data_IF_239378322004
#
_entry.id   IF_239378322004
#
_cell.length_a   1.000
_cell.length_b   1.000
_cell.length_c   1.000
_cell.angle_alpha   90.00
_cell.angle_beta   90.00
_cell.angle_gamma   90.00
#
_symmetry.space_group_name_H-M   'P 1'
#
loop_
_entity.id
_entity.type
_entity.pdbx_description
1 polymer ?
#
# COMPACT_ATOMS: atom_id res chain seq x y z
N UNK A 1 22.78 19.41 40.44
CA UNK A 1 23.18 18.05 39.40
C UNK A 1 22.07 17.66 39.00
N UNK A 2 21.63 17.76 37.66
CA UNK A 2 20.94 17.72 36.40
C UNK A 2 20.82 16.28 36.46
N UNK A 3 19.41 15.51 37.00
CA UNK A 3 20.04 13.58 35.88
C UNK A 3 19.40 13.69 34.83
N UNK A 4 20.30 13.08 34.07
CA UNK A 4 19.81 12.68 32.29
C UNK A 4 19.05 11.11 32.87
N UNK A 5 17.30 11.84 32.33
CA UNK A 5 16.39 10.71 32.18
C UNK A 5 16.91 10.09 30.59
N UNK A 6 17.75 8.93 30.69
CA UNK A 6 17.90 8.18 29.96
C UNK A 6 16.37 7.98 29.12
N UNK A 7 16.14 8.38 28.20
CA UNK A 7 15.11 7.68 27.11
C UNK A 7 15.23 6.94 26.70
N UNK A 8 14.90 5.51 27.05
CA UNK A 8 14.64 4.19 26.74
C UNK A 8 14.17 3.98 25.37
N UNK A 9 15.06 3.77 24.57
CA UNK A 9 15.01 3.31 23.47
C UNK A 9 13.85 2.28 23.31
N UNK A 10 12.46 2.48 22.79
CA UNK A 10 11.39 1.29 22.76
C UNK A 10 11.69 0.35 21.41
N UNK A 11 12.29 -1.09 22.20
CA UNK A 11 12.81 -1.90 21.20
C UNK A 11 11.95 -2.48 20.12
N UNK A 12 10.39 -1.93 19.98
CA UNK A 12 9.61 -2.20 19.37
C UNK A 12 9.75 -1.97 17.82
N UNK A 13 10.59 -0.77 17.59
CA UNK A 13 11.33 -0.70 16.10
C UNK A 13 12.06 -0.99 15.17
N UNK A 14 12.79 -2.08 16.20
CA UNK A 14 13.34 -3.00 14.98
C UNK A 14 13.17 -4.22 14.08
N UNK A 15 11.92 -4.05 14.57
CA UNK A 15 11.12 -5.51 13.92
C UNK A 15 10.99 -4.52 12.70
N UNK A 16 11.04 -5.69 11.38
CA UNK A 16 10.59 -5.44 9.81
C UNK A 16 8.66 -5.03 10.16
N UNK A 17 8.49 -4.33 9.16
CA UNK A 17 6.87 -3.25 9.06
C UNK A 17 6.02 -4.34 9.80
N UNK A 18 5.69 -4.42 11.09
CA UNK A 18 4.45 -5.34 10.93
C UNK A 18 2.81 -5.14 10.07
N UNK A 19 3.12 -5.88 9.53
CA UNK A 19 2.00 -6.11 8.70
C UNK A 19 0.55 -5.65 9.25
N UNK A 20 -0.18 -4.45 8.76
CA UNK A 20 -1.46 -4.52 9.18
C UNK A 20 -2.30 -5.83 8.41
N UNK A 21 -3.01 -6.11 9.56
CA UNK A 21 -3.92 -7.67 9.32
C UNK A 21 -5.24 -6.99 7.94
N UNK A 22 -5.26 -6.03 7.88
CA UNK A 22 -6.18 -5.51 6.71
C UNK A 22 -5.59 -5.40 5.40
N UNK A 23 -4.18 -5.73 5.20
CA UNK A 23 -3.35 -5.67 3.85
C UNK A 23 -3.30 -7.19 3.83
N UNK A 24 -2.98 -7.80 4.14
CA UNK A 24 -3.31 -9.91 4.25
C UNK A 24 -4.42 -10.01 4.06
N UNK A 25 -5.08 -9.68 4.84
CA UNK A 25 -6.46 -9.62 4.41
C UNK A 25 -7.19 -9.35 3.06
N UNK A 26 -6.92 -8.18 2.34
CA UNK A 26 -7.60 -7.90 0.84
C UNK A 26 -6.60 -8.94 0.18
N UNK A 27 -5.54 -9.18 -0.25
CA UNK A 27 -4.80 -9.72 -0.95
C UNK A 27 -5.23 -11.40 -0.72
N UNK A 28 -5.45 -11.78 0.61
CA UNK A 28 -6.07 -13.07 0.77
C UNK A 28 -7.47 -13.76 -0.24
N UNK A 29 -8.30 -12.10 0.30
CA UNK A 29 -9.65 -11.72 -0.62
C UNK A 29 -9.93 -12.16 -1.61
N UNK A 30 -8.59 -11.42 -2.55
CA UNK A 30 -8.79 -11.43 -3.96
C UNK A 30 -7.97 -12.64 -4.02
N UNK A 31 -7.00 -13.45 -3.66
CA UNK A 31 -6.81 -14.75 -4.23
C UNK A 31 -7.76 -15.96 -4.07
N UNK A 32 -8.60 -16.16 -2.98
CA UNK A 32 -9.32 -16.69 -2.67
C UNK A 32 -10.83 -16.30 -3.65
N UNK A 33 -10.95 -15.25 -4.34
CA UNK A 33 -11.71 -15.04 -5.92
C UNK A 33 -11.62 -15.67 -6.77
N UNK A 34 -10.27 -15.28 -7.35
CA UNK A 34 -9.25 -15.62 -8.37
C UNK A 34 -9.25 -17.15 -8.38
N UNK A 35 -8.88 -18.09 -7.26
CA UNK A 35 -9.27 -19.30 -7.39
C UNK A 35 -10.53 -20.09 -7.64
N UNK A 36 -11.85 -19.20 -6.95
CA UNK A 36 -12.86 -19.38 -7.29
C UNK A 36 -13.93 -18.99 -8.20
N UNK A 37 -12.79 -18.44 -8.94
CA UNK A 37 -13.38 -17.60 -10.46
C UNK A 37 -12.47 -18.85 -11.74
N UNK A 38 -11.58 -19.80 -11.38
CA UNK A 38 -11.34 -19.89 -12.41
C UNK A 38 -9.67 -19.52 -13.42
N UNK A 39 -9.28 -18.59 -12.45
CA UNK A 39 -8.11 -17.86 -12.93
C UNK A 39 -8.52 -16.57 -14.14
N UNK A 40 -9.86 -15.92 -13.82
CA UNK A 40 -9.96 -15.10 -13.96
C UNK A 40 -9.94 -13.59 -13.46
N UNK A 41 -10.45 -12.56 -14.53
CA UNK A 41 -10.28 -11.15 -13.54
C UNK A 41 -11.48 -11.38 -12.98
N UNK A 42 -10.96 -10.24 -11.49
CA UNK A 42 -11.90 -10.65 -10.59
C UNK A 42 -12.07 -9.44 -10.34
N UNK A 43 -13.61 -9.45 -9.71
CA UNK A 43 -14.56 -7.80 -9.52
C UNK A 43 -14.43 -7.87 -7.70
N UNK A 44 -15.04 -6.26 -7.37
CA UNK A 44 -14.83 -5.68 -6.37
C UNK A 44 -13.46 -5.19 -5.24
N UNK A 45 -12.66 -5.13 -6.48
CA UNK A 45 -11.51 -4.47 -5.83
C UNK A 45 -10.88 -3.58 -6.97
N UNK A 46 -11.84 -2.81 -7.87
CA UNK A 46 -11.55 -1.81 -8.80
C UNK A 46 -11.00 -0.78 -8.22
N UNK A 47 -11.33 0.13 -7.65
CA UNK A 47 -10.55 1.28 -7.07
C UNK A 47 -8.87 0.78 -6.42
N UNK A 48 -8.74 -0.25 -6.09
CA UNK A 48 -7.23 -0.89 -5.73
C UNK A 48 -7.28 -2.26 -6.90
N UNK A 49 -7.36 -1.70 -7.55
CA UNK A 49 -6.21 -2.76 -9.04
C UNK A 49 -6.24 -2.31 -10.11
N UNK A 50 -5.04 -2.54 -10.41
CA UNK A 50 -4.90 -2.15 -12.17
C UNK A 50 -4.67 -3.85 -12.68
N UNK A 51 -4.79 -3.62 -13.79
CA UNK A 51 -4.90 -4.43 -14.85
C UNK A 51 -3.71 -4.50 -16.54
N UNK A 52 -2.37 -5.04 -16.14
CA UNK A 52 -1.59 -4.96 -17.11
C UNK A 52 -1.21 -5.78 -18.39
N UNK A 53 -1.79 -5.16 -19.46
CA UNK A 53 -1.47 -6.36 -20.39
C UNK A 53 0.02 -6.44 -20.89
N UNK A 54 0.66 -7.59 -20.65
CA UNK A 54 2.24 -8.37 -20.65
C UNK A 54 2.17 -8.85 -22.20
N UNK A 55 1.29 -8.40 -23.31
CA UNK A 55 2.12 -9.31 -24.54
C UNK A 55 3.53 -8.74 -24.72
N UNK A 56 3.82 -10.22 -24.75
CA UNK A 56 5.76 -10.27 -25.58
C UNK A 56 6.67 -9.23 -24.60
N UNK A 57 6.44 -9.01 -23.30
CA UNK A 57 7.17 -8.23 -22.46
C UNK A 57 6.79 -6.67 -22.51
N UNK A 58 5.69 -6.21 -23.34
CA UNK A 58 5.47 -4.98 -23.51
C UNK A 58 4.98 -4.10 -22.25
N UNK A 59 4.59 -4.62 -21.21
CA UNK A 59 3.57 -4.15 -20.17
C UNK A 59 3.18 -2.99 -20.58
N UNK A 60 1.91 -2.78 -20.47
CA UNK A 60 0.89 -1.79 -20.70
C UNK A 60 -0.16 -2.01 -20.01
N UNK A 61 -0.06 -0.54 -19.46
CA UNK A 61 -1.59 -0.43 -18.69
C UNK A 61 -2.76 -0.59 -19.22
N UNK A 62 -3.66 -1.80 -18.76
CA UNK A 62 -4.97 -2.15 -19.87
C UNK A 62 -6.08 -1.06 -18.82
N UNK A 63 -6.03 -1.46 -17.80
CA UNK A 63 -7.04 -0.77 -16.82
C UNK A 63 -6.84 -0.50 -15.68
N UNK A 64 -7.38 0.60 -15.10
CA UNK A 64 -6.10 1.43 -13.32
C UNK A 64 -7.37 1.55 -12.88
N UNK A 65 -7.76 1.45 -11.69
CA UNK A 65 -8.83 2.24 -10.48
C UNK A 65 -8.41 3.44 -10.22
N UNK A 66 -9.61 3.78 -9.90
CA UNK A 66 -9.59 5.68 -9.41
C UNK A 66 -8.99 5.61 -8.40
N UNK A 67 -8.14 4.79 -7.04
CA UNK A 67 -7.81 5.67 -6.01
C UNK A 67 -6.24 5.49 -6.19
N UNK A 68 -6.25 4.45 -7.30
CA UNK A 68 -4.59 4.01 -7.68
C UNK A 68 -4.23 4.82 -8.78
N UNK A 69 -5.12 5.29 -9.51
CA UNK A 69 -4.65 6.53 -10.65
C UNK A 69 -4.81 7.80 -9.88
N UNK A 70 -5.59 8.15 -8.76
CA UNK A 70 -5.29 9.42 -8.24
C UNK A 70 -4.07 9.62 -7.57
N UNK A 71 -3.78 8.32 -6.71
CA UNK A 71 -2.91 8.54 -5.80
C UNK A 71 -1.61 8.56 -6.64
N UNK A 72 -0.84 8.27 -7.61
CA UNK A 72 -0.01 7.03 -8.34
C UNK A 72 -0.19 8.28 -10.04
N UNK A 73 -1.11 8.68 -10.09
CA UNK A 73 -0.60 9.63 -11.61
C UNK A 73 -1.09 8.13 -12.69
N UNK A 74 -1.37 7.13 -12.73
CA UNK A 74 -1.59 6.29 -13.51
C UNK A 74 -2.42 6.23 -14.15
N UNK A 75 -2.79 6.12 -15.47
CA UNK A 75 -3.89 6.06 -16.28
C UNK A 75 -3.48 4.47 -17.48
N UNK A 76 -4.63 4.03 -18.02
CA UNK A 76 -4.53 3.19 -19.15
C UNK A 76 -3.89 3.69 -20.43
N UNK A 77 -3.97 2.56 -20.77
CA UNK A 77 -2.63 2.86 -22.07
C UNK A 77 -1.09 3.17 -22.08
N UNK A 78 -0.63 3.80 -20.96
CA UNK A 78 0.64 3.78 -20.53
C UNK A 78 1.71 2.65 -20.41
N UNK A 79 2.80 2.47 -21.42
CA UNK A 79 3.59 1.52 -20.89
C UNK A 79 4.46 1.53 -19.69
N UNK A 80 4.66 0.45 -19.30
CA UNK A 80 5.53 0.60 -17.97
C UNK A 80 7.12 0.89 -18.19
N UNK A 81 7.50 2.26 -17.36
CA UNK A 81 8.79 2.39 -17.50
C UNK A 81 9.59 1.50 -16.89
N UNK A 82 10.98 1.69 -16.71
CA UNK A 82 12.01 0.89 -16.23
C UNK A 82 12.56 1.25 -14.84
N UNK A 83 12.06 1.91 -13.68
CA UNK A 83 12.29 2.59 -13.28
C UNK A 83 11.16 3.27 -12.25
N UNK A 84 11.75 2.94 -10.67
CA UNK A 84 10.10 3.07 -9.59
C UNK A 84 9.31 1.80 -9.37
N UNK A 85 7.88 2.52 -8.84
CA UNK A 85 6.70 1.36 -8.81
C UNK A 85 6.63 0.77 -10.76
N UNK A 86 6.49 1.16 -12.00
CA UNK A 86 6.34 1.05 -12.84
C UNK A 86 7.35 -0.46 -13.38
N UNK A 87 8.71 -0.09 -12.77
CA UNK A 87 9.95 -1.01 -12.76
C UNK A 87 9.55 -2.69 -12.26
N UNK A 88 8.84 -2.14 -10.24
CA UNK A 88 8.64 -3.50 -9.88
C UNK A 88 7.08 -4.01 -10.17
N UNK A 89 6.20 -3.92 -11.40
CA UNK A 89 5.14 -4.13 -11.90
C UNK A 89 5.53 -4.77 -12.82
N UNK A 90 6.46 -4.19 -13.66
CA UNK A 90 7.00 -4.90 -14.84
C UNK A 90 7.53 -6.39 -14.51
N UNK A 91 8.63 -6.27 -12.93
CA UNK A 91 9.36 -7.38 -12.51
C UNK A 91 8.42 -8.72 -12.34
N UNK A 92 6.96 -7.93 -11.39
CA UNK A 92 5.97 -8.96 -11.18
C UNK A 92 5.52 -9.49 -12.29
N UNK A 93 5.04 -9.05 -13.09
CA UNK A 93 4.37 -9.67 -14.73
C UNK A 93 5.92 -10.88 -15.00
N UNK A 94 7.30 -10.17 -15.28
CA UNK A 94 7.97 -10.77 -15.89
C UNK A 94 8.28 -12.54 -14.93
N UNK A 95 8.03 -12.27 -14.21
CA UNK A 95 8.08 -13.76 -13.31
C UNK A 95 6.52 -14.82 -13.09
N UNK A 96 5.75 -13.85 -13.42
CA UNK A 96 4.38 -14.92 -13.94
C UNK A 96 4.48 -15.55 -15.35
N UNK A 97 5.50 -14.87 -16.14
CA UNK A 97 5.59 -15.65 -17.25
C UNK A 97 6.62 -16.52 -17.73
N UNK A 98 7.20 -16.99 -16.31
CA UNK A 98 8.43 -18.34 -15.84
C UNK A 98 7.24 -19.16 -14.91
N UNK A 99 6.76 -18.40 -14.28
CA UNK A 99 5.61 -19.51 -13.23
C UNK A 99 4.20 -18.56 -13.13
N UNK A 100 2.91 -19.30 -13.97
CA UNK A 100 1.99 -19.40 -14.16
C UNK A 100 1.30 -19.42 -12.31
N UNK A 101 1.41 -18.80 -11.33
CA UNK A 101 0.97 -18.61 -10.34
C UNK A 101 1.18 -16.96 -9.47
N UNK A 102 -0.31 -17.20 -8.42
CA UNK A 102 -0.39 -15.76 -7.81
C UNK A 102 1.24 -15.56 -7.47
N UNK A 103 1.52 -14.02 -7.39
CA UNK A 103 3.01 -13.78 -7.07
C UNK A 103 2.54 -12.89 -5.45
N UNK A 104 2.57 -12.41 -4.77
CA UNK A 104 2.83 -11.67 -3.49
C UNK A 104 3.46 -10.49 -4.05
N UNK A 105 3.17 -9.01 -4.21
CA UNK A 105 3.49 -8.03 -4.79
C UNK A 105 4.25 -6.55 -3.65
N UNK A 106 5.20 -6.07 -3.64
CA UNK A 106 5.69 -5.27 -2.95
C UNK A 106 6.80 -4.49 -2.88
N UNK A 107 6.09 -3.10 -2.72
CA UNK A 107 7.13 -1.38 -3.50
C UNK A 107 6.94 -0.57 -3.22
N UNK A 108 8.22 0.03 -2.68
CA UNK A 108 8.20 1.07 -2.04
C UNK A 108 8.60 1.94 -3.11
N UNK A 109 7.86 2.98 -3.10
CA UNK A 109 8.21 4.39 -3.67
C UNK A 109 8.70 5.64 -2.36
N UNK A 110 10.04 6.04 -2.79
CA UNK A 110 10.21 7.14 -2.08
C UNK A 110 9.77 8.56 -2.30
N UNK A 111 8.91 9.20 -1.09
CA UNK A 111 8.47 10.35 -0.87
C UNK A 111 9.90 11.73 0.02
N UNK A 112 10.36 11.99 -1.16
CA UNK A 112 11.74 12.84 -0.58
C UNK A 112 11.06 13.94 0.06
N UNK A 113 11.98 14.13 1.17
CA UNK A 113 12.76 13.93 1.74
C UNK A 113 12.24 13.38 3.28
N UNK A 114 11.03 13.08 3.07
CA UNK A 114 10.21 13.01 4.84
C UNK A 114 9.69 12.24 5.05
N UNK A 115 9.25 10.48 3.78
CA UNK A 115 8.85 9.55 3.42
C UNK A 115 8.59 8.79 2.71
N UNK A 116 8.02 7.47 2.66
CA UNK A 116 7.36 6.83 1.53
C UNK A 116 6.45 6.18 1.52
N UNK A 117 6.00 5.86 0.29
CA UNK A 117 4.68 4.79 0.15
C UNK A 117 5.08 3.50 0.12
N UNK A 118 4.31 2.48 1.22
CA UNK A 118 4.61 1.05 0.76
C UNK A 118 3.67 0.49 -0.06
N UNK A 119 3.59 0.06 -0.98
CA UNK A 119 2.64 -0.84 -2.04
C UNK A 119 2.41 -1.87 -1.43
N UNK A 120 1.56 -2.94 -1.44
CA UNK A 120 1.50 -4.08 -0.77
C UNK A 120 0.35 -4.47 -1.53
N UNK A 121 0.10 -6.15 -1.88
CA UNK A 121 -0.81 -7.01 -2.93
C UNK A 121 -0.45 -8.04 -3.09
N UNK A 122 -1.08 -8.04 -4.09
CA UNK A 122 -0.62 -9.84 -5.00
C UNK A 122 -1.22 -9.69 -6.12
N UNK A 123 -0.48 -9.86 -6.90
CA UNK A 123 -0.53 -10.23 -8.51
C UNK A 123 -0.88 -11.54 -9.46
N UNK A 124 -1.98 -11.63 -9.97
CA UNK A 124 -2.90 -12.41 -10.42
C UNK A 124 -2.61 -13.19 -11.91
N UNK A 125 -2.29 -13.61 -12.15
CA UNK A 125 -2.45 -14.48 -13.68
C UNK A 125 -3.40 -14.26 -13.99
N UNK A 126 -4.31 -13.47 -15.28
CA UNK A 126 -5.57 -13.98 -16.03
C UNK A 126 -5.11 -15.11 -17.28
N UNK A 127 -5.91 -15.82 -17.04
CA UNK A 127 -5.78 -17.19 -18.39
C UNK A 127 -7.11 -17.16 -18.87
N UNK A 128 -8.06 -16.41 -18.87
CA UNK A 128 -9.36 -16.39 -19.76
C UNK A 128 -9.21 -16.16 -21.24
N UNK A 129 -8.52 -17.48 -21.35
CA UNK A 129 -9.15 -17.57 -23.41
C UNK A 129 -10.13 -17.66 -23.48
N UNK A 130 -10.57 -16.24 -24.56
CA UNK A 130 -11.66 -16.42 -25.54
C UNK A 130 -11.01 -17.48 -26.47
N UNK A 131 -11.76 -18.93 -26.68
CA UNK A 131 -11.81 -20.19 -27.13
C UNK A 131 -11.61 -19.88 -28.48
N UNK A 132 -9.91 -20.09 -28.67
CA UNK A 132 -9.21 -20.60 -30.35
C UNK A 132 -7.95 -20.37 -30.55
N UNK A 133 -7.13 -19.88 -29.57
CA UNK A 133 -5.74 -20.01 -29.52
C UNK A 133 -5.13 -21.24 -29.39
N UNK A 134 -4.67 -21.89 -30.34
CA UNK A 134 -4.03 -22.98 -30.29
C UNK A 134 -2.08 -22.47 -29.37
N UNK A 135 -1.70 -22.89 -28.45
CA UNK A 135 -0.58 -22.50 -28.33
C UNK A 135 -0.31 -21.74 -26.99
N UNK A 136 0.51 -22.35 -25.93
CA UNK A 136 0.50 -21.77 -24.24
C UNK A 136 -0.07 -20.78 -23.68
N UNK A 137 -0.43 -21.75 -22.00
CA UNK A 137 -1.28 -20.96 -21.13
C UNK A 137 -0.73 -19.35 -20.98
N UNK A 138 -0.07 -18.86 -21.60
CA UNK A 138 0.81 -17.77 -21.36
C UNK A 138 -0.13 -16.42 -20.79
N UNK A 139 -0.49 -16.13 -19.33
CA UNK A 139 -1.19 -14.36 -19.03
C UNK A 139 -0.96 -13.55 -19.73
N UNK A 140 -1.56 -13.04 -20.52
CA UNK A 140 -1.87 -11.92 -21.89
C UNK A 140 -2.32 -10.85 -20.72
N UNK A 141 -2.64 -11.42 -19.75
CA UNK A 141 -2.91 -10.19 -18.48
C UNK A 141 -2.80 -10.78 -17.10
N UNK A 142 -2.24 -9.52 -15.98
CA UNK A 142 -1.95 -9.50 -14.92
C UNK A 142 -2.80 -8.79 -13.80
N UNK A 143 -3.70 -8.60 -13.33
CA UNK A 143 -4.28 -8.13 -12.22
C UNK A 143 -3.63 -7.97 -11.11
N UNK A 144 -3.24 -6.76 -11.00
CA UNK A 144 -2.38 -6.23 -9.28
C UNK A 144 -3.60 -6.01 -8.67
N UNK A 145 -4.00 -6.50 -6.82
CA UNK A 145 -4.96 -6.15 -6.45
C UNK A 145 -4.17 -5.51 -5.04
N UNK A 146 -3.99 -4.38 -4.75
CA UNK A 146 -2.55 -3.36 -4.22
C UNK A 146 -3.72 -2.48 -3.22
N UNK A 147 -2.95 -2.48 -1.57
CA UNK A 147 -3.16 -1.47 -0.86
C UNK A 147 -1.56 -0.47 -0.50
N UNK A 148 -1.83 0.53 -0.20
CA UNK A 148 -0.78 1.29 0.06
C UNK A 148 -0.99 2.11 0.86
N UNK A 149 -0.01 2.90 2.02
CA UNK A 149 0.16 3.28 3.10
C UNK A 149 1.28 4.39 3.12
N UNK A 150 0.95 5.67 3.44
CA UNK A 150 2.32 6.58 3.85
C UNK A 150 3.14 6.58 5.01
N UNK A 151 4.29 5.81 4.85
CA UNK A 151 5.31 6.01 5.97
C UNK A 151 6.02 6.87 6.10
N UNK A 152 6.10 7.82 7.35
CA UNK A 152 6.75 8.67 7.51
C UNK A 152 7.73 8.54 7.96
N UNK A 153 9.43 8.93 7.35
CA UNK A 153 10.79 8.49 7.65
C UNK A 153 11.03 9.00 9.22
N UNK A 154 12.10 8.28 10.09
CA UNK A 154 12.43 8.53 11.47
C UNK A 154 12.33 10.00 12.10
N UNK A 155 12.87 11.02 11.32
CA UNK A 155 12.98 12.48 10.84
C UNK A 155 11.61 13.19 11.13
N UNK A 156 10.85 12.79 10.04
CA UNK A 156 9.77 13.35 10.07
C UNK A 156 8.71 13.27 11.29
N UNK A 157 8.64 11.69 11.86
CA UNK A 157 7.78 11.21 12.57
C UNK A 157 8.36 11.68 14.10
N UNK A 158 9.68 11.81 14.19
CA UNK A 158 10.00 12.45 15.60
C UNK A 158 9.79 14.16 15.53
N UNK A 159 9.92 14.85 14.40
CA UNK A 159 9.01 16.05 14.05
C UNK A 159 7.72 16.60 14.49
N UNK A 160 7.04 15.50 13.72
CA UNK A 160 5.61 15.88 13.92
C UNK A 160 5.18 15.17 15.31
N UNK A 161 5.53 14.18 16.03
CA UNK A 161 5.92 14.04 17.65
C UNK A 161 6.03 15.30 18.10
N UNK A 162 6.88 15.92 17.98
CA UNK A 162 7.47 17.47 18.78
C UNK A 162 6.38 18.02 18.56
N UNK A 163 5.80 18.18 16.97
CA UNK A 163 5.22 19.22 17.01
C UNK A 163 2.87 19.38 17.64
N UNK A 164 2.69 17.78 17.63
CA UNK A 164 1.95 17.14 18.49
C UNK A 164 1.50 17.81 19.88
N UNK A 165 3.10 17.29 20.63
CA UNK A 165 3.07 17.41 21.87
C UNK A 165 3.15 19.09 22.21
N UNK A 166 3.60 20.03 21.82
CA UNK A 166 3.35 21.43 21.62
C UNK A 166 1.96 21.55 21.42
N UNK A 167 1.43 20.82 20.60
CA UNK A 167 -0.17 21.50 20.01
C UNK A 167 -0.74 21.22 21.40
N UNK A 168 -0.71 20.05 21.43
CA UNK A 168 -1.15 19.76 22.96
C UNK A 168 -0.87 20.18 24.70
N UNK A 169 0.28 20.13 24.31
CA UNK A 169 0.70 21.47 25.53
C UNK A 169 -0.29 22.63 25.71
N UNK A 170 -0.30 23.23 24.45
CA UNK A 170 -1.39 24.54 23.94
C UNK A 170 -2.53 24.10 24.69
N UNK A 171 -3.12 23.02 24.11
CA UNK A 171 -4.80 22.91 24.47
C UNK A 171 -5.17 22.47 25.84
N UNK A 172 -4.16 21.88 26.21
CA UNK A 172 -3.66 21.48 27.81
C UNK A 172 -4.10 22.96 28.95
N UNK A 173 -3.38 23.71 28.15
CA UNK A 173 -2.73 25.32 28.93
C UNK A 173 -4.12 26.06 28.59
N UNK A 174 -4.73 25.71 27.64
CA UNK A 174 -5.86 26.95 27.47
C UNK A 174 -7.06 26.52 28.24
N UNK A 175 -7.01 25.00 28.49
CA UNK A 175 -8.76 24.51 29.69
C UNK A 175 -7.98 24.39 31.21
N UNK A 176 -8.40 25.26 31.92
CA UNK A 176 -8.51 25.33 32.92
C UNK A 176 -9.64 24.75 32.85
N UNK A 177 -9.67 23.30 33.56
CA UNK A 177 -10.83 22.40 33.73
C UNK A 177 -11.18 23.61 34.98
N UNK A 178 -12.35 24.45 34.77
CA UNK A 178 -13.75 25.30 35.68
C UNK A 178 -14.37 23.96 36.43
N UNK A 179 -14.28 22.92 37.45
CA UNK A 179 -15.00 22.06 37.89
C UNK A 179 -15.91 22.50 38.17
N UNK A 180 -17.11 21.57 37.61
CA UNK A 180 -18.23 21.81 37.64
C UNK A 180 -19.14 21.54 38.85
N UNK A 181 -18.22 21.33 39.73
CA UNK A 181 -18.87 20.74 40.99
C UNK A 181 -17.93 21.26 42.24
N UNK A 182 -17.18 22.39 42.16
CA UNK A 182 -16.28 23.07 42.76
C UNK A 182 -17.35 24.20 44.11
N UNK A 183 -17.69 23.53 45.44
CA UNK A 183 -17.79 24.78 45.93
C UNK A 183 -17.69 26.13 45.70
N UNK A 184 -19.04 26.58 46.16
CA UNK A 184 -18.81 28.37 46.10
C UNK A 184 -18.34 28.64 47.16
N UNK A 185 -17.38 29.22 47.07
CA UNK A 185 -16.47 29.92 48.36
C UNK A 185 -17.23 30.90 49.02
N UNK A 186 -18.67 31.07 48.75
CA UNK A 186 -19.87 31.77 49.29
C UNK A 186 -20.81 31.25 50.34
N UNK A 187 -20.57 30.06 50.51
CA UNK A 187 -21.71 29.30 51.27
C UNK A 187 -21.32 28.74 52.52
#
# INVERSE_FOLDING_TARGET
MRGAMAMVADPAFDLPPHFAVVERRMAGQALDRWQARGRGLITGFEANSLVIADPFGAATIDSVGDAIAGTFGLAAGLALGTTGLAAELRAACGLMAIDIAPQPFEATLEIDPDGCIVLRGIALPICDHVAGAIGDNIPDFVQFVVNWREVLNRSASARLRRELVTALRIVRAVSPKIDPFAPDPRE
#
